data_IF_494574159134
#
_entry.id   IF_494574159134
#
_cell.length_a   1.000
_cell.length_b   1.000
_cell.length_c   1.000
_cell.angle_alpha   90.00
_cell.angle_beta   90.00
_cell.angle_gamma   90.00
#
_symmetry.space_group_name_H-M   'P 1'
#
loop_
_entity.id
_entity.type
_entity.pdbx_description
1 polymer ?
#
# COMPACT_ATOMS: atom_id res chain seq x y z
N UNK A 1 1.24 -16.81 3.54
CA UNK A 1 1.15 -15.32 3.18
C UNK A 1 0.62 -14.66 5.07
N UNK A 2 1.33 -13.57 5.15
CA UNK A 2 1.03 -12.48 6.50
C UNK A 2 1.23 -10.87 5.87
N UNK A 3 0.27 -10.73 5.58
CA UNK A 3 0.00 -9.20 5.43
C UNK A 3 -0.55 -8.45 6.35
N UNK A 4 0.49 -7.15 6.86
CA UNK A 4 -0.52 -6.22 7.79
C UNK A 4 -0.60 -5.14 7.17
N UNK A 5 -2.02 -4.89 6.85
CA UNK A 5 -3.14 -3.64 6.46
C UNK A 5 -3.10 -2.46 7.11
N UNK A 6 -2.69 -1.46 7.21
CA UNK A 6 -2.49 -0.18 7.80
C UNK A 6 -2.97 0.92 6.86
N UNK A 7 -4.01 2.10 7.57
CA UNK A 7 -4.49 3.19 6.91
C UNK A 7 -3.98 4.20 8.04
N UNK A 8 -3.20 5.21 7.50
CA UNK A 8 -2.46 6.82 7.64
C UNK A 8 -2.85 7.42 7.75
N UNK A 9 -3.69 8.68 8.45
CA UNK A 9 -4.72 9.91 7.57
C UNK A 9 -3.26 10.73 7.90
N UNK A 10 -2.34 11.60 7.00
CA UNK A 10 -1.47 12.36 6.72
C UNK A 10 -1.94 13.90 7.41
N UNK A 11 -1.62 15.09 8.49
CA UNK A 11 -2.17 16.35 8.60
C UNK A 11 -2.24 16.78 7.19
N UNK A 12 -2.13 16.57 5.71
CA UNK A 12 -2.19 17.62 5.01
C UNK A 12 -3.74 16.86 4.27
N UNK A 13 -4.82 15.87 4.93
CA UNK A 13 -5.59 15.42 4.80
C UNK A 13 -6.13 14.12 4.09
N UNK A 14 -3.93 13.71 3.71
CA UNK A 14 -4.12 12.54 2.24
C UNK A 14 -4.30 11.12 3.79
N UNK A 15 -4.71 10.18 2.75
CA UNK A 15 -4.50 8.88 3.02
C UNK A 15 -3.08 7.81 2.66
N UNK A 16 -2.52 7.51 3.36
CA UNK A 16 -1.62 6.20 3.25
C UNK A 16 -2.19 5.40 3.47
N UNK A 17 -2.00 3.82 2.53
CA UNK A 17 -2.22 2.89 2.76
C UNK A 17 -1.02 1.94 2.53
N UNK A 18 -1.16 1.19 3.55
CA UNK A 18 0.53 0.67 4.04
C UNK A 18 -0.24 -0.67 3.90
N UNK A 19 0.46 -1.56 2.52
CA UNK A 19 0.65 -3.38 3.18
C UNK A 19 1.83 -3.92 3.11
N UNK A 20 2.42 -4.31 4.42
CA UNK A 20 3.42 -4.50 4.85
C UNK A 20 3.44 -6.72 4.72
N UNK A 21 4.30 -6.77 3.70
CA UNK A 21 4.39 -8.47 3.90
C UNK A 21 5.43 -9.19 4.73
N UNK A 22 4.95 -9.10 5.91
CA UNK A 22 6.00 -9.72 6.94
C UNK A 22 7.17 -11.35 6.60
N UNK A 23 6.76 -12.07 5.59
CA UNK A 23 7.74 -12.90 5.23
C UNK A 23 8.99 -12.29 4.10
N UNK A 24 8.19 -11.45 2.94
CA UNK A 24 9.25 -10.78 2.31
C UNK A 24 9.81 -9.99 2.80
N UNK A 25 9.35 -9.61 3.75
CA UNK A 25 9.72 -8.22 4.73
C UNK A 25 10.02 -6.94 4.36
N UNK A 26 8.75 -6.63 3.09
CA UNK A 26 8.32 -5.80 2.00
C UNK A 26 7.27 -5.19 2.10
N UNK A 27 6.95 -3.78 1.76
CA UNK A 27 6.10 -3.19 2.12
C UNK A 27 5.65 -2.04 0.94
N UNK A 28 4.39 -2.30 0.65
CA UNK A 28 4.24 -1.49 -0.38
C UNK A 28 2.81 -0.40 -0.16
N UNK A 29 3.27 0.55 -0.42
CA UNK A 29 3.19 2.11 -0.01
C UNK A 29 1.60 2.85 -1.21
N UNK A 30 0.43 3.00 -0.92
CA UNK A 30 -0.61 3.79 -1.75
C UNK A 30 -0.83 5.37 -1.23
N UNK A 31 -0.59 6.20 -2.04
CA UNK A 31 -0.87 7.55 -1.71
C UNK A 31 -2.00 8.19 -3.12
N UNK A 32 -3.40 8.26 -2.96
CA UNK A 32 -3.98 9.40 -3.80
C UNK A 32 -3.52 10.49 -3.60
N UNK A 33 -3.28 11.10 -4.83
CA UNK A 33 -3.24 12.63 -5.30
C UNK A 33 -4.51 12.98 -5.85
N UNK A 34 -4.34 14.09 -6.35
CA UNK A 34 -5.44 14.64 -6.97
C UNK A 34 -6.13 13.85 -8.63
N UNK A 35 -4.97 13.50 -9.20
CA UNK A 35 -5.19 12.86 -10.81
C UNK A 35 -4.14 11.67 -10.54
N UNK A 36 -3.35 11.36 -9.68
CA UNK A 36 -2.78 10.42 -9.92
C UNK A 36 -2.65 9.32 -8.20
N UNK A 37 -2.24 8.00 -8.48
CA UNK A 37 -1.76 7.44 -7.40
C UNK A 37 -0.34 7.20 -7.09
N UNK A 38 0.40 7.55 -6.36
CA UNK A 38 1.79 7.46 -5.78
C UNK A 38 1.68 5.99 -5.26
N UNK A 39 2.36 4.99 -6.17
CA UNK A 39 2.92 3.81 -5.78
C UNK A 39 4.51 3.33 -5.07
N UNK A 40 4.89 3.29 -3.93
CA UNK A 40 5.80 3.12 -3.26
C UNK A 40 6.36 1.86 -2.57
N UNK A 41 7.23 1.22 -3.52
CA UNK A 41 7.62 -0.47 -3.10
C UNK A 41 8.98 -0.31 -1.98
N UNK A 42 9.06 -0.79 -0.77
CA UNK A 42 10.02 -0.77 -0.35
C UNK A 42 10.55 -2.35 0.27
N UNK A 43 11.43 -2.69 -0.69
CA UNK A 43 11.95 -3.84 -0.57
C UNK A 43 13.12 -3.79 0.50
N UNK A 44 13.69 -5.08 1.18
CA UNK A 44 13.97 -4.66 2.27
C UNK A 44 15.64 -5.93 2.10
N UNK A 45 15.51 -6.57 0.71
CA UNK A 45 16.50 -7.82 0.49
C UNK A 45 16.50 -6.78 -0.78
N UNK A 46 17.88 -6.78 -1.55
CA UNK A 46 18.50 -6.64 -2.96
C UNK A 46 18.09 -7.61 -3.99
N UNK A 47 17.35 -8.49 -3.32
CA UNK A 47 17.18 -9.88 -4.02
C UNK A 47 15.59 -9.44 -5.06
N UNK A 48 14.92 -8.83 -3.80
CA UNK A 48 13.63 -8.82 -4.48
C UNK A 48 13.22 -7.65 -5.56
N UNK A 49 12.55 -7.35 -6.86
CA UNK A 49 12.50 -6.74 -7.49
C UNK A 49 10.62 -7.02 -8.11
N UNK A 50 9.70 -8.07 -7.05
CA UNK A 50 8.57 -7.68 -7.45
C UNK A 50 8.31 -7.96 -5.95
N UNK A 51 6.61 -7.16 -6.20
CA UNK A 51 5.90 -7.11 -4.53
C UNK A 51 4.25 -7.87 -4.80
N UNK A 52 4.00 -9.19 -4.35
CA UNK A 52 2.86 -9.68 -4.73
C UNK A 52 1.77 -9.77 -3.41
N UNK A 53 0.47 -9.32 -3.67
CA UNK A 53 -0.48 -8.95 -2.88
C UNK A 53 -1.67 -10.09 -3.40
N UNK A 54 -2.24 -10.38 -2.35
CA UNK A 54 -3.90 -10.76 -2.64
C UNK A 54 -4.95 -10.16 -3.30
N UNK A 55 -5.43 -10.77 -4.09
CA UNK A 55 -6.40 -10.04 -5.16
C UNK A 55 -7.27 -9.26 -3.67
N UNK A 56 -7.77 -9.86 -2.90
CA UNK A 56 -8.83 -9.35 -1.84
C UNK A 56 -8.10 -8.14 -1.34
N UNK A 57 -7.06 -7.93 -1.28
CA UNK A 57 -6.01 -6.84 -0.42
C UNK A 57 -6.34 -5.73 -1.57
N UNK A 58 -5.64 -6.15 -3.04
CA UNK A 58 -5.73 -5.21 -4.05
C UNK A 58 -6.58 -4.51 -3.93
N UNK A 59 -8.25 -4.94 -4.53
CA UNK A 59 -9.61 -4.60 -4.10
C UNK A 59 -9.93 -3.30 -3.08
N UNK A 60 -9.48 -4.12 -1.83
CA UNK A 60 -9.76 -3.33 -0.26
C UNK A 60 -8.87 -1.89 -0.61
N UNK A 61 -7.77 -2.24 -1.19
CA UNK A 61 -6.72 -0.96 -1.43
C UNK A 61 -7.44 0.39 -2.38
N UNK A 62 -8.03 -0.52 -3.23
CA UNK A 62 -8.93 0.54 -4.47
C UNK A 62 -9.71 1.14 -4.07
N UNK A 63 -10.92 0.54 -3.04
CA UNK A 63 -12.01 1.06 -2.55
C UNK A 63 -11.93 1.80 -1.41
N UNK A 64 -10.93 1.77 -0.46
CA UNK A 64 -10.11 2.41 0.36
C UNK A 64 -9.94 3.97 -0.23
N UNK A 65 -9.45 3.74 -1.10
CA UNK A 65 -8.55 5.03 -2.20
C UNK A 65 -9.93 5.72 -2.95
N UNK A 66 -10.97 5.34 -2.98
CA UNK A 66 -12.07 5.65 -3.70
C UNK A 66 -13.21 6.64 -2.64
N UNK A 67 -13.14 5.84 -1.38
CA UNK A 67 -14.07 6.00 -0.32
C UNK A 67 -13.80 7.80 0.42
N UNK A 68 -12.66 8.62 -0.49
CA UNK A 68 -12.70 9.56 0.26
C UNK A 68 -12.56 10.73 -0.73
N UNK A 69 -14.00 11.61 -1.35
CA UNK A 69 -14.55 12.34 -1.76
C UNK A 69 -15.02 13.34 -0.55
#
# INVERSE_FOLDING_TARGET
MDYVYQKKEKKNGNCVISVRDRWENSIIEFEKRQHHIDIVVNYRNDKTTKYSIPIEIFEKVYDDLQRRN
#
